data_IF_781034955289
#
_entry.id   IF_781034955289
#
_cell.length_a   1.000
_cell.length_b   1.000
_cell.length_c   1.000
_cell.angle_alpha   90.00
_cell.angle_beta   90.00
_cell.angle_gamma   90.00
#
_symmetry.space_group_name_H-M   'P 1'
#
loop_
_entity.id
_entity.type
_entity.pdbx_description
1 polymer ?
#
# COMPACT_ATOMS: atom_id res chain seq x y z
N UNK A 1 12.70 16.14 40.11
CA UNK A 1 13.21 15.08 39.57
C UNK A 1 11.92 14.23 39.01
N UNK A 2 11.30 14.79 38.12
CA UNK A 2 10.03 14.07 37.46
C UNK A 2 10.20 13.78 36.22
N UNK A 3 10.87 14.45 35.14
CA UNK A 3 10.89 15.00 33.73
C UNK A 3 11.88 13.53 33.09
N UNK A 4 12.91 12.93 33.98
CA UNK A 4 13.17 11.70 33.57
C UNK A 4 12.38 10.49 33.58
N UNK A 5 10.96 10.50 33.69
CA UNK A 5 10.33 9.12 33.82
C UNK A 5 9.57 9.12 33.42
N UNK A 6 9.16 10.20 32.27
CA UNK A 6 8.86 10.17 31.20
C UNK A 6 9.34 9.66 29.59
N UNK A 7 10.80 9.71 29.63
CA UNK A 7 11.71 9.42 28.52
C UNK A 7 11.64 7.83 28.40
N UNK A 8 10.85 6.93 29.16
CA UNK A 8 11.26 5.39 28.20
C UNK A 8 9.87 5.41 27.89
N UNK A 9 8.74 5.62 28.02
CA UNK A 9 7.35 5.49 26.94
C UNK A 9 8.24 6.15 26.00
N UNK A 10 8.20 7.14 25.73
CA UNK A 10 8.77 7.86 24.75
C UNK A 10 9.32 7.28 23.59
N UNK A 11 10.69 7.29 24.36
CA UNK A 11 11.80 6.23 23.67
C UNK A 11 11.29 4.67 22.88
N UNK A 12 10.14 3.99 23.94
CA UNK A 12 9.62 2.57 22.91
C UNK A 12 9.29 2.93 21.81
N UNK A 13 7.83 4.16 22.21
CA UNK A 13 6.89 4.50 21.49
C UNK A 13 7.38 5.02 19.96
N UNK A 14 8.84 5.93 20.36
CA UNK A 14 9.54 6.33 18.53
C UNK A 14 10.24 5.12 18.32
N UNK A 15 10.83 4.45 18.75
CA UNK A 15 11.12 3.26 18.38
C UNK A 15 10.57 2.14 17.31
N UNK A 16 8.96 2.28 17.86
CA UNK A 16 8.17 1.00 17.39
C UNK A 16 7.19 2.12 16.49
N UNK A 17 7.63 3.36 16.26
CA UNK A 17 6.88 4.24 15.59
C UNK A 17 7.75 4.36 14.18
N UNK A 18 8.81 4.17 14.40
CA UNK A 18 10.11 3.98 12.79
C UNK A 18 10.01 2.81 12.74
N UNK A 19 9.84 1.65 13.65
CA UNK A 19 9.57 -0.01 12.82
C UNK A 19 8.54 -0.18 12.25
N UNK A 20 7.34 -0.11 12.64
CA UNK A 20 5.76 0.47 11.78
C UNK A 20 6.33 1.41 10.66
N UNK A 21 6.84 2.68 10.52
CA UNK A 21 7.09 3.07 9.11
C UNK A 21 7.78 2.43 8.43
N UNK A 22 8.92 1.79 9.12
CA UNK A 22 9.56 1.27 7.87
C UNK A 22 9.17 -0.04 7.73
N UNK A 23 8.29 -1.04 7.97
CA UNK A 23 7.51 -1.67 7.11
C UNK A 23 6.01 -1.21 6.99
N UNK A 24 6.18 -0.19 6.78
CA UNK A 24 4.82 0.53 6.19
C UNK A 24 5.14 0.84 4.68
N UNK A 25 6.49 1.63 4.72
CA UNK A 25 7.35 1.87 3.07
C UNK A 25 7.63 0.71 3.02
N UNK A 26 8.08 0.15 3.46
CA UNK A 26 8.93 -1.12 3.00
C UNK A 26 8.22 -2.41 2.03
N UNK A 27 7.31 -2.46 1.86
CA UNK A 27 6.01 -3.18 1.29
C UNK A 27 5.86 -2.21 -0.65
N UNK A 28 5.86 -0.84 -0.11
CA UNK A 28 5.99 0.04 -1.29
C UNK A 28 7.41 -0.26 -2.17
N UNK A 29 8.79 0.09 -1.10
CA UNK A 29 9.93 -0.40 -2.01
C UNK A 29 9.53 -1.70 -2.50
N UNK A 30 9.47 -2.92 -2.38
CA UNK A 30 8.79 -4.29 -2.42
C UNK A 30 8.40 -3.97 -3.93
N UNK A 31 7.13 -2.96 -4.09
CA UNK A 31 6.41 -2.71 -5.13
C UNK A 31 7.48 -1.78 -6.34
N UNK A 32 7.93 -0.85 -5.71
CA UNK A 32 9.05 0.02 -6.75
C UNK A 32 10.25 -0.56 -7.51
N UNK A 33 10.78 -1.71 -6.51
CA UNK A 33 11.63 -2.26 -7.39
C UNK A 33 11.72 -3.18 -7.62
N UNK A 34 10.88 -3.74 -7.62
CA UNK A 34 10.15 -5.39 -8.21
C UNK A 34 11.57 -6.28 -7.61
N UNK A 35 12.12 -6.02 -6.44
CA UNK A 35 13.20 -7.39 -5.77
C UNK A 35 12.18 -7.71 -5.58
N UNK A 36 12.95 -9.34 -5.22
CA UNK A 36 12.68 -10.09 -4.50
C UNK A 36 13.03 -10.40 -3.67
N UNK A 37 13.98 -9.80 -3.14
CA UNK A 37 14.73 -9.60 -1.53
C UNK A 37 14.28 -8.24 -0.76
N UNK A 38 13.64 -7.54 -1.38
CA UNK A 38 12.82 -6.54 -0.37
C UNK A 38 12.44 -7.00 1.14
N UNK A 39 11.27 -8.15 1.01
CA UNK A 39 10.37 -8.44 2.03
C UNK A 39 11.67 -9.17 3.08
N UNK A 40 12.82 -10.23 3.05
CA UNK A 40 13.98 -10.23 3.88
C UNK A 40 14.49 -8.72 4.53
N UNK A 41 14.58 -7.66 3.44
CA UNK A 41 14.95 -6.70 4.07
C UNK A 41 14.18 -5.96 5.01
N UNK A 42 12.94 -6.03 4.75
CA UNK A 42 11.90 -5.55 5.44
C UNK A 42 11.54 -6.47 6.90
N UNK A 43 11.37 -7.84 7.00
CA UNK A 43 11.11 -8.88 7.68
C UNK A 43 12.34 -9.09 8.95
N UNK A 44 13.34 -8.63 8.82
CA UNK A 44 14.48 -8.93 9.33
C UNK A 44 14.35 -8.05 10.54
N UNK A 45 14.80 -6.64 10.33
CA UNK A 45 14.33 -5.86 11.29
C UNK A 45 13.03 -5.57 12.18
N UNK A 46 11.89 -5.70 12.17
CA UNK A 46 10.63 -6.70 12.66
C UNK A 46 10.83 -7.81 13.30
N UNK A 47 11.65 -8.75 13.19
CA UNK A 47 12.25 -9.95 13.98
C UNK A 47 13.21 -9.52 14.98
N UNK A 48 13.85 -8.80 14.63
CA UNK A 48 15.09 -8.11 15.60
C UNK A 48 14.32 -7.03 16.45
N UNK A 49 13.65 -6.40 15.96
CA UNK A 49 12.37 -5.66 16.82
C UNK A 49 11.42 -6.22 17.96
N UNK A 50 11.29 -7.74 17.40
CA UNK A 50 10.49 -8.32 18.22
C UNK A 50 10.90 -9.14 19.38
N UNK A 51 12.19 -9.68 18.99
CA UNK A 51 13.38 -10.26 20.05
C UNK A 51 13.56 -9.19 20.79
N UNK A 52 14.06 -8.21 20.68
CA UNK A 52 14.64 -7.11 21.52
C UNK A 52 13.43 -6.65 22.72
N UNK A 53 12.28 -6.48 21.91
CA UNK A 53 10.88 -5.79 22.99
C UNK A 53 10.90 -7.47 24.01
N UNK A 54 10.90 -8.77 23.52
CA UNK A 54 10.33 -9.83 24.63
C UNK A 54 11.76 -9.93 25.65
N UNK A 55 12.72 -9.76 24.90
CA UNK A 55 13.99 -9.97 25.63
C UNK A 55 14.26 -8.77 27.35
N UNK A 56 13.15 -7.47 26.25
CA UNK A 56 13.02 -5.97 27.47
C UNK A 56 12.31 -6.47 29.03
N UNK A 57 11.10 -7.15 27.85
CA UNK A 57 9.72 -7.54 28.94
C UNK A 57 10.34 -8.43 30.17
N UNK A 58 10.71 -9.61 29.45
CA UNK A 58 11.44 -11.04 30.21
C UNK A 58 12.45 -10.10 31.55
N UNK A 59 13.29 -9.10 31.09
CA UNK A 59 14.08 -8.86 31.83
C UNK A 59 13.17 -7.65 32.76
N UNK A 60 12.75 -6.97 32.35
CA UNK A 60 12.21 -6.01 33.30
C UNK A 60 10.92 -6.81 33.68
N UNK A 61 10.07 -8.08 33.70
CA UNK A 61 9.20 -8.54 34.32
C UNK A 61 9.98 -9.22 35.41
N UNK A 62 11.28 -10.09 35.31
CA UNK A 62 12.22 -11.07 36.32
C UNK A 62 12.50 -9.62 37.41
N UNK A 63 12.97 -8.46 37.13
CA UNK A 63 13.38 -7.49 38.00
C UNK A 63 11.95 -6.59 38.59
N UNK A 64 11.14 -6.84 38.52
CA UNK A 64 10.11 -6.68 39.25
C UNK A 64 9.85 -5.22 38.65
N UNK A 65 10.14 -4.79 37.57
CA UNK A 65 10.02 -3.40 37.44
C UNK A 65 8.55 -3.67 36.43
N UNK A 66 7.36 -3.20 36.68
CA UNK A 66 6.18 -3.44 36.21
C UNK A 66 6.03 -2.04 35.36
N UNK A 67 6.41 -0.84 35.93
CA UNK A 67 6.60 0.41 35.22
C UNK A 67 6.84 0.32 33.97
N UNK A 68 8.55 -0.57 33.93
CA UNK A 68 8.70 -0.54 32.43
C UNK A 68 8.06 -1.42 31.68
N UNK A 69 7.62 -2.74 31.99
CA UNK A 69 6.63 -3.65 31.80
C UNK A 69 5.42 -3.11 31.12
N UNK A 70 4.92 -2.37 31.55
CA UNK A 70 3.80 -1.45 30.92
C UNK A 70 3.89 -0.67 30.20
N UNK A 71 5.39 0.28 30.02
CA UNK A 71 5.42 1.18 29.31
C UNK A 71 6.07 0.23 27.84
N UNK A 72 6.45 -0.68 27.90
CA UNK A 72 6.76 -1.66 26.79
C UNK A 72 5.29 -2.18 26.05
N UNK A 73 4.59 -2.61 26.82
CA UNK A 73 3.34 -3.03 26.07
C UNK A 73 2.74 -2.06 25.91
N UNK A 74 2.99 -0.93 26.23
CA UNK A 74 1.77 0.79 25.84
C UNK A 74 2.17 0.93 24.76
N UNK A 75 3.30 1.25 24.51
CA UNK A 75 4.55 1.69 23.18
C UNK A 75 3.77 1.27 21.98
N UNK A 76 3.82 -0.17 21.55
CA UNK A 76 3.28 -0.71 20.00
C UNK A 76 1.79 -0.32 20.09
N UNK A 77 0.98 0.01 20.83
CA UNK A 77 -0.72 -0.31 21.01
C UNK A 77 -0.54 1.58 20.67
N UNK A 78 0.07 2.24 21.47
CA UNK A 78 0.01 4.06 20.93
C UNK A 78 0.89 4.02 19.34
N UNK A 79 1.56 3.57 18.86
CA UNK A 79 2.30 3.49 18.13
C UNK A 79 1.28 3.15 16.63
N UNK A 80 0.48 1.49 16.98
CA UNK A 80 -0.61 1.24 15.50
C UNK A 80 -1.81 2.12 15.53
N UNK A 81 -2.19 2.73 17.00
CA UNK A 81 -3.03 3.90 16.90
C UNK A 81 -2.80 4.88 15.93
N UNK A 82 -2.01 5.27 16.18
CA UNK A 82 -1.21 6.60 15.64
C UNK A 82 -1.18 6.40 14.16
N UNK A 83 -0.50 5.20 13.59
CA UNK A 83 -0.09 5.19 11.94
C UNK A 83 -2.09 4.95 11.71
N UNK A 84 -2.90 4.17 12.09
CA UNK A 84 -4.12 4.06 11.95
C UNK A 84 -5.12 5.20 12.06
N UNK A 85 -4.40 6.06 13.02
CA UNK A 85 -5.11 7.42 13.13
C UNK A 85 -4.91 8.40 11.17
N UNK A 86 -3.21 8.38 10.82
CA UNK A 86 -2.68 9.13 9.66
C UNK A 86 -3.53 8.15 8.71
N UNK A 87 -3.82 6.96 8.25
CA UNK A 87 -4.35 5.75 7.51
C UNK A 87 -5.97 6.82 7.22
N UNK A 88 -6.48 6.75 8.35
CA UNK A 88 -7.67 7.57 8.48
C UNK A 88 -7.69 8.87 7.58
N UNK A 89 -6.63 9.59 7.70
CA UNK A 89 -6.84 11.07 7.59
C UNK A 89 -6.29 11.04 5.99
N UNK A 90 -5.97 9.84 5.27
CA UNK A 90 -5.67 9.99 4.09
C UNK A 90 -4.29 10.02 3.76
N UNK A 91 -3.65 9.85 4.73
CA UNK A 91 -1.57 9.44 4.39
C UNK A 91 -1.67 8.32 4.22
N UNK A 92 -1.89 7.41 3.46
CA UNK A 92 -1.11 6.42 2.72
C UNK A 92 -0.50 6.44 1.90
N UNK A 93 0.54 5.72 1.60
CA UNK A 93 1.79 5.14 1.11
C UNK A 93 1.30 5.33 -0.39
N UNK A 94 0.34 4.57 -0.91
CA UNK A 94 -0.22 5.09 -2.02
C UNK A 94 -0.10 6.06 -2.69
N UNK A 95 -0.43 7.13 -1.74
CA UNK A 95 -1.22 8.67 -2.01
C UNK A 95 0.41 9.15 -1.74
N UNK A 96 1.05 9.02 -1.08
CA UNK A 96 2.73 9.81 -1.06
C UNK A 96 3.40 8.71 -2.38
N UNK A 97 3.23 7.85 -2.88
CA UNK A 97 3.90 7.57 -3.68
C UNK A 97 3.65 8.43 -5.04
N UNK A 98 1.78 8.51 -5.34
CA UNK A 98 1.40 9.08 -6.36
C UNK A 98 1.84 10.49 -5.99
N UNK A 99 2.03 11.26 -5.17
CA UNK A 99 2.38 12.32 -5.07
C UNK A 99 4.02 12.70 -5.46
N UNK A 100 4.76 11.75 -5.32
CA UNK A 100 6.45 11.62 -5.62
C UNK A 100 6.38 11.60 -7.52
N UNK A 101 5.45 10.66 -8.19
CA UNK A 101 5.29 10.48 -9.51
C UNK A 101 4.13 11.07 -9.87
N UNK A 102 3.73 11.89 -9.59
CA UNK A 102 2.53 12.73 -10.34
C UNK A 102 2.94 13.83 -11.67
N UNK A 103 3.75 14.45 -11.26
CA UNK A 103 4.76 15.50 -12.13
C UNK A 103 5.41 14.61 -13.31
N UNK A 104 5.41 13.21 -13.49
CA UNK A 104 5.30 12.41 -14.41
C UNK A 104 4.58 11.74 -15.44
N UNK A 105 3.42 11.85 -14.65
CA UNK A 105 2.36 11.43 -15.18
C UNK A 105 1.39 12.88 -15.53
N UNK A 106 1.65 13.61 -14.54
CA UNK A 106 0.72 15.02 -15.50
C UNK A 106 1.35 15.15 -16.52
N UNK A 107 2.61 15.12 -16.86
CA UNK A 107 3.15 15.70 -18.38
C UNK A 107 3.16 14.73 -19.45
N UNK A 108 2.74 13.22 -19.02
CA UNK A 108 2.77 12.04 -20.22
C UNK A 108 1.00 12.35 -20.32
N UNK A 109 0.13 12.73 -19.57
CA UNK A 109 -1.53 13.07 -19.24
C UNK A 109 -1.32 14.35 -20.21
N UNK A 110 -0.59 15.49 -20.37
CA UNK A 110 -0.67 16.69 -21.13
C UNK A 110 -0.29 16.32 -22.58
N UNK A 111 0.57 15.18 -22.85
CA UNK A 111 1.33 14.96 -24.17
C UNK A 111 -0.12 13.88 -25.06
N UNK A 112 -0.57 13.37 -24.25
CA UNK A 112 -2.07 12.44 -24.87
C UNK A 112 -3.22 13.08 -25.47
N UNK A 113 -2.42 13.51 -27.24
CA UNK A 113 -3.51 13.95 -27.57
C UNK A 113 -5.05 12.90 -27.58
N UNK A 114 -6.45 13.17 -27.36
CA UNK A 114 -7.37 12.59 -27.13
C UNK A 114 -8.19 12.93 -28.43
N UNK A 115 -7.99 12.01 -29.37
CA UNK A 115 -9.47 12.28 -30.75
C UNK A 115 -10.74 12.18 -29.61
N UNK A 116 -11.48 13.16 -29.71
CA UNK A 116 -12.95 13.47 -28.61
C UNK A 116 -13.09 12.68 -27.41
N UNK A 117 -13.28 13.16 -26.31
CA UNK A 117 -13.59 13.42 -24.92
C UNK A 117 -12.72 12.31 -23.91
N UNK A 118 -12.66 13.07 -23.04
CA UNK A 118 -12.01 12.58 -21.86
C UNK A 118 -10.42 10.99 -21.92
N UNK A 119 -9.48 11.63 -21.17
CA UNK A 119 -8.18 10.77 -20.76
C UNK A 119 -8.84 9.74 -20.19
N UNK A 120 -8.18 8.46 -20.52
CA UNK A 120 -8.44 7.08 -19.95
C UNK A 120 -6.78 6.71 -20.36
N UNK A 121 -5.98 7.08 -19.37
CA UNK A 121 -4.51 5.74 -18.86
C UNK A 121 -4.14 5.29 -18.14
N UNK A 122 -3.10 4.65 -18.44
CA UNK A 122 -2.73 3.59 -16.96
C UNK A 122 -1.56 3.12 -17.33
N UNK A 123 -0.73 3.07 -16.07
CA UNK A 123 0.62 2.81 -15.50
C UNK A 123 0.53 1.85 -14.59
N UNK A 124 1.31 0.79 -15.09
CA UNK A 124 2.06 -0.21 -14.08
C UNK A 124 2.68 -0.01 -13.13
N UNK A 125 2.12 -0.64 -11.92
CA UNK A 125 2.24 0.14 -10.47
C UNK A 125 2.83 -0.95 -9.52
N UNK A 126 3.72 -1.81 -10.43
CA UNK A 126 3.98 -2.93 -9.56
C UNK A 126 3.85 -3.55 -9.04
N UNK A 127 3.97 -4.62 -8.52
CA UNK A 127 3.68 -5.93 -7.66
C UNK A 127 3.90 -5.87 -5.79
N UNK A 128 3.05 -6.52 -5.36
CA UNK A 128 3.99 -7.24 -4.07
C UNK A 128 3.47 -8.71 -4.29
N UNK A 129 3.73 -9.59 -3.07
CA UNK A 129 4.41 -10.75 -3.50
C UNK A 129 5.50 -11.81 -3.38
N UNK A 130 5.48 -12.72 -2.43
CA UNK A 130 6.53 -13.59 -2.01
C UNK A 130 5.65 -15.15 -1.65
N UNK A 131 6.90 -16.40 -1.84
CA UNK A 131 6.41 -17.49 -1.97
C UNK A 131 5.64 -18.15 -1.34
N UNK A 132 5.33 -17.25 -0.05
CA UNK A 132 4.07 -17.70 0.72
C UNK A 132 3.05 -16.52 1.22
N UNK A 133 2.79 -15.94 0.47
CA UNK A 133 2.02 -14.35 0.72
C UNK A 133 1.37 -14.22 -1.11
N UNK A 134 -0.50 -13.78 -0.73
CA UNK A 134 -0.62 -13.69 -1.93
C UNK A 134 -0.28 -12.48 -2.73
N UNK A 135 -0.14 -12.95 -3.94
CA UNK A 135 0.79 -11.86 -5.04
C UNK A 135 -0.60 -10.73 -5.32
N UNK A 136 0.00 -9.48 -5.00
CA UNK A 136 -0.80 -8.37 -5.68
C UNK A 136 -0.60 -7.48 -6.80
N UNK A 137 -1.18 -7.44 -7.86
CA UNK A 137 -0.53 -6.54 -8.64
C UNK A 137 -1.08 -5.10 -9.10
N UNK A 138 -0.85 -3.80 -8.74
CA UNK A 138 -1.02 -2.69 -9.52
C UNK A 138 -1.14 -2.09 -10.27
N UNK A 139 -2.18 -1.50 -10.66
CA UNK A 139 -2.58 -0.55 -11.38
C UNK A 139 -3.19 0.62 -11.26
N UNK A 140 -2.01 1.90 -11.94
CA UNK A 140 -2.93 3.25 -11.58
C UNK A 140 -3.61 3.29 -12.92
N UNK A 141 -4.53 3.84 -12.46
CA UNK A 141 -5.69 4.46 -13.77
C UNK A 141 -5.57 6.21 -13.92
N UNK A 142 -5.83 6.83 -14.65
CA UNK A 142 -6.23 8.13 -14.57
C UNK A 142 -7.94 8.56 -15.60
N UNK A 143 -8.29 8.66 -15.46
CA UNK A 143 -9.99 8.16 -15.59
C UNK A 143 -10.68 10.04 -15.47
N UNK A 144 -10.50 10.66 -16.55
CA UNK A 144 -10.90 11.81 -16.31
C UNK A 144 -12.75 11.93 -16.51
N UNK A 145 -13.33 10.56 -16.92
CA UNK A 145 -14.68 10.61 -16.65
C UNK A 145 -15.24 9.89 -15.39
N UNK A 146 -14.49 10.02 -14.61
CA UNK A 146 -14.55 8.79 -13.13
C UNK A 146 -15.65 7.74 -13.23
N UNK A 147 -15.73 7.06 -15.00
CA UNK A 147 -16.53 5.68 -15.21
C UNK A 147 -15.71 4.04 -14.57
N UNK A 148 -14.78 4.65 -14.12
CA UNK A 148 -14.16 2.99 -13.84
C UNK A 148 -14.71 2.84 -12.31
N UNK A 149 -14.90 3.82 -11.50
CA UNK A 149 -15.55 2.94 -10.20
C UNK A 149 -17.23 2.98 -10.66
N UNK A 150 -17.75 2.78 -11.89
CA UNK A 150 -19.15 2.52 -11.96
C UNK A 150 -18.85 0.79 -12.30
N UNK A 151 -19.92 0.18 -12.26
CA UNK A 151 -20.45 -0.99 -12.25
C UNK A 151 -20.31 -1.51 -13.65
N UNK A 152 -19.79 -2.22 -14.48
CA UNK A 152 -19.56 -2.73 -15.65
C UNK A 152 -20.85 -2.43 -17.01
N UNK A 153 -22.11 -2.36 -16.60
CA UNK A 153 -23.50 -2.22 -17.13
C UNK A 153 -23.70 -0.80 -17.07
N UNK A 154 -22.99 -0.27 -16.37
CA UNK A 154 -23.46 1.35 -16.38
C UNK A 154 -22.27 2.73 -17.03
N UNK A 155 -21.27 1.88 -17.54
CA UNK A 155 -20.04 2.82 -18.59
C UNK A 155 -20.77 2.61 -19.86
N UNK A 156 -20.58 3.69 -20.17
CA UNK A 156 -20.36 4.39 -21.54
C UNK A 156 -20.03 3.40 -22.43
N UNK A 157 -20.53 2.83 -23.78
CA UNK A 157 -20.07 2.37 -25.41
C UNK A 157 -18.27 3.29 -25.29
N UNK A 158 -18.53 4.23 -25.39
CA UNK A 158 -17.03 5.42 -25.81
C UNK A 158 -16.28 4.54 -24.80
N UNK A 159 -16.52 4.59 -23.30
CA UNK A 159 -15.75 4.16 -22.20
C UNK A 159 -14.76 2.54 -22.41
N UNK A 160 -15.69 2.08 -22.65
CA UNK A 160 -15.32 0.53 -22.86
C UNK A 160 -14.38 0.30 -24.55
N UNK A 161 -14.80 1.15 -25.28
CA UNK A 161 -13.99 0.73 -26.13
C UNK A 161 -12.50 1.73 -26.26
N UNK A 162 -12.63 2.99 -25.40
CA UNK A 162 -11.14 3.28 -24.66
C UNK A 162 -10.35 2.45 -24.15
N UNK A 163 -10.96 1.55 -22.57
CA UNK A 163 -10.88 0.93 -22.41
C UNK A 163 -9.84 -0.79 -23.26
N UNK A 164 -10.89 -0.77 -24.00
CA UNK A 164 -10.55 -2.05 -25.72
C UNK A 164 -9.18 -1.36 -25.91
N UNK A 165 -9.49 -0.42 -26.61
CA UNK A 165 -7.75 0.26 -27.59
C UNK A 165 -6.30 0.13 -26.17
N UNK A 166 -7.30 0.30 -24.95
CA UNK A 166 -5.95 0.40 -24.07
C UNK A 166 -5.83 -0.50 -23.65
N UNK A 167 -6.05 -1.89 -24.17
CA UNK A 167 -5.79 -3.29 -23.76
C UNK A 167 -4.62 -3.91 -23.45
N UNK A 168 -3.68 -3.62 -23.92
CA UNK A 168 -2.21 -3.62 -23.18
C UNK A 168 -2.21 -3.42 -21.81
N UNK A 169 -2.66 -2.37 -21.68
CA UNK A 169 -2.81 -1.86 -20.06
C UNK A 169 -3.38 -2.99 -18.84
N UNK A 170 -4.90 -3.71 -19.60
CA UNK A 170 -5.70 -4.65 -18.53
C UNK A 170 -4.72 -5.89 -18.56
N UNK A 171 -4.42 -6.18 -20.04
CA UNK A 171 -3.66 -7.47 -20.03
C UNK A 171 -2.59 -8.16 -18.99
N UNK A 172 -2.17 -7.09 -18.12
CA UNK A 172 -1.31 -6.97 -16.86
C UNK A 172 -2.40 -7.23 -16.00
N UNK A 173 -3.51 -6.42 -15.17
CA UNK A 173 -4.69 -6.25 -14.54
C UNK A 173 -5.69 -7.03 -14.62
N UNK A 174 -6.17 -8.00 -15.75
CA UNK A 174 -6.97 -8.68 -16.23
C UNK A 174 -6.42 -9.50 -17.64
N UNK A 175 -5.94 -10.55 -17.31
CA UNK A 175 -5.71 -11.28 -18.13
C UNK A 175 -7.28 -11.81 -18.99
N UNK A 176 -7.19 -11.33 -21.03
CA UNK A 176 -8.15 -11.91 -21.44
C UNK A 176 -8.35 -13.50 -21.49
N UNK A 177 -6.96 -14.22 -21.52
CA UNK A 177 -7.30 -15.51 -21.59
C UNK A 177 -7.91 -16.03 -19.80
N UNK A 178 -7.71 -15.21 -18.85
CA UNK A 178 -8.45 -15.59 -17.56
C UNK A 178 -9.35 -15.72 -17.33
N UNK A 179 -10.32 -14.54 -17.95
CA UNK A 179 -11.34 -14.29 -18.18
C UNK A 179 -12.15 -15.27 -18.71
N UNK A 180 -11.99 -16.00 -19.60
CA UNK A 180 -12.27 -16.64 -21.05
C UNK A 180 -12.12 -17.96 -20.57
N UNK A 181 -11.29 -18.46 -19.64
CA UNK A 181 -11.27 -20.24 -18.80
C UNK A 181 -11.54 -20.29 -17.67
N UNK A 182 -11.65 -18.77 -16.87
CA UNK A 182 -12.01 -19.31 -15.25
C UNK A 182 -13.17 -18.35 -15.01
N UNK A 183 -14.26 -18.67 -15.01
CA UNK A 183 -15.40 -17.89 -14.29
C UNK A 183 -15.21 -18.33 -12.59
N UNK A 184 -14.45 -17.54 -12.41
CA UNK A 184 -14.08 -17.17 -11.10
C UNK A 184 -13.85 -18.49 -10.14
N UNK A 185 -12.76 -18.68 -9.65
CA UNK A 185 -12.51 -18.11 -8.06
C UNK A 185 -11.41 -17.82 -8.00
N UNK A 186 -10.93 -17.17 -6.58
CA UNK A 186 -10.02 -16.63 -5.83
C UNK A 186 -9.21 -15.31 -6.37
N UNK A 187 -9.58 -14.74 -7.45
CA UNK A 187 -8.84 -13.60 -7.59
C UNK A 187 -9.72 -12.10 -6.76
N UNK A 188 -9.53 -11.33 -5.60
CA UNK A 188 -10.29 -10.38 -5.48
C UNK A 188 -10.21 -9.04 -6.02
N UNK A 189 -10.90 -7.99 -6.86
CA UNK A 189 -10.15 -6.99 -7.07
C UNK A 189 -11.09 -5.68 -6.56
N UNK A 190 -10.24 -4.61 -6.32
CA UNK A 190 -10.22 -3.60 -5.68
C UNK A 190 -9.94 -2.66 -6.51
N UNK A 191 -10.96 -1.66 -6.51
CA UNK A 191 -10.70 -0.08 -6.99
C UNK A 191 -10.57 1.26 -5.39
N UNK A 192 -9.70 2.19 -5.43
CA UNK A 192 -9.29 2.56 -4.46
C UNK A 192 -9.40 3.98 -5.25
N UNK A 193 -10.03 4.68 -4.95
CA UNK A 193 -10.07 6.70 -5.28
C UNK A 193 -8.62 6.83 -4.59
N UNK A 194 -7.62 7.88 -4.97
CA UNK A 194 -6.68 7.97 -4.87
C UNK A 194 -6.81 9.68 -4.67
N UNK A 195 -6.37 10.27 -5.54
CA UNK A 195 -6.47 11.91 -5.93
C UNK A 195 -7.14 12.43 -7.00
N UNK A 196 -8.46 13.23 -7.06
CA UNK A 196 -8.67 13.84 -9.02
C UNK A 196 -9.03 12.93 -9.41
N UNK A 197 -8.58 12.64 -10.57
CA UNK A 197 -9.52 11.22 -11.05
C UNK A 197 -7.98 10.20 -11.43
N UNK A 198 -7.33 10.06 -10.48
CA UNK A 198 -6.37 9.13 -10.67
C UNK A 198 -7.13 7.59 -9.46
N UNK A 199 -7.04 6.53 -9.80
CA UNK A 199 -7.67 5.40 -9.21
C UNK A 199 -6.53 4.16 -8.79
N UNK A 200 -6.67 3.30 -8.18
CA UNK A 200 -5.65 2.11 -7.75
C UNK A 200 -6.59 1.06 -7.97
N UNK A 201 -6.11 0.22 -9.27
CA UNK A 201 -6.76 -1.13 -9.20
C UNK A 201 -5.80 -1.97 -8.68
N UNK A 202 -6.37 -2.69 -7.83
CA UNK A 202 -5.13 -3.91 -7.20
C UNK A 202 -5.89 -5.10 -7.19
N UNK A 203 -5.53 -6.12 -7.97
CA UNK A 203 -5.59 -7.21 -8.49
C UNK A 203 -4.87 -8.39 -7.66
N UNK A 204 -6.05 -9.50 -6.80
CA UNK A 204 -4.98 -10.65 -5.54
C UNK A 204 -5.11 -11.67 -6.51
N UNK A 205 -3.80 -12.21 -6.19
CA UNK A 205 -3.65 -14.17 -6.62
C UNK A 205 -3.26 -15.18 -5.28
N UNK A 206 -3.91 -15.73 -5.21
CA UNK A 206 -3.91 -17.12 -4.12
C UNK A 206 -2.84 -17.91 -5.19
#
# INVERSE_FOLDING_TARGET
>A
MALLRCGYSLSYTFWTCLVLLYEWFGNELSRMFDFWFVPFIVILPFIVWVVVIITLLIRNALNRNWRRVASIIVAPIIAVFFWWGLGKLGVTPDLVYLEIKKPAYMREISRFKVDGDNRLLSWDWGSTGFAVTADCDYTLFYDESDQIILLPSARSADWNKRLDKNQRLLLKAYPKWYADQHPAPHGNITVEHLEGHFYLVKYWTW
#
